data_IF_783301100208
#
_entry.id   IF_783301100208
#
_cell.length_a   1.000
_cell.length_b   1.000
_cell.length_c   1.000
_cell.angle_alpha   90.00
_cell.angle_beta   90.00
_cell.angle_gamma   90.00
#
_symmetry.space_group_name_H-M   'P 1'
#
loop_
_entity.id
_entity.type
_entity.pdbx_description
1 polymer ?
#
# COMPACT_ATOMS: atom_id res chain seq x y z
N UNK A 1 -1.90 -12.90 8.85
CA UNK A 1 -3.29 -12.41 7.67
C UNK A 1 -2.77 -11.01 8.46
N UNK A 2 -3.03 -10.29 9.72
CA UNK A 2 -2.68 -8.92 10.24
C UNK A 2 -1.34 -8.58 10.37
N UNK A 3 -0.39 -9.84 10.67
CA UNK A 3 1.15 -9.87 10.98
C UNK A 3 1.55 -9.59 9.47
N UNK A 4 0.97 -10.44 8.24
CA UNK A 4 1.82 -10.34 7.31
C UNK A 4 1.21 -8.58 6.58
N UNK A 5 -0.15 -8.02 6.64
CA UNK A 5 -0.39 -7.16 6.55
C UNK A 5 0.71 -5.83 7.25
N UNK A 6 1.32 -5.97 7.98
CA UNK A 6 1.85 -5.28 9.11
C UNK A 6 3.82 -5.56 8.40
N UNK A 7 3.50 -6.82 8.39
CA UNK A 7 5.10 -7.00 7.52
C UNK A 7 5.18 -6.58 6.32
N UNK A 8 3.94 -6.57 5.64
CA UNK A 8 4.05 -6.04 3.67
C UNK A 8 4.33 -4.15 4.06
N UNK A 9 3.20 -3.21 5.16
CA UNK A 9 3.47 -1.90 5.36
C UNK A 9 4.90 -1.37 5.82
N UNK A 10 5.63 -2.67 6.86
CA UNK A 10 6.48 -2.41 7.02
C UNK A 10 7.84 -2.16 5.90
N UNK A 11 7.62 -3.37 5.17
CA UNK A 11 8.18 -3.62 4.27
C UNK A 11 8.30 -2.53 2.81
N UNK A 12 7.24 -2.16 2.68
CA UNK A 12 6.50 -0.97 2.01
C UNK A 12 7.45 0.55 2.33
N UNK A 13 7.03 0.49 4.04
CA UNK A 13 8.03 1.99 4.13
C UNK A 13 9.26 1.78 4.66
N UNK A 14 9.95 0.95 4.63
CA UNK A 14 11.51 0.47 4.26
C UNK A 14 12.04 0.57 3.05
N UNK A 15 11.10 0.29 1.88
CA UNK A 15 11.35 0.61 0.18
C UNK A 15 11.35 2.21 -0.12
N UNK A 16 10.56 2.49 0.96
CA UNK A 16 10.35 4.38 0.35
C UNK A 16 11.35 5.02 1.25
N UNK A 17 11.85 4.50 2.16
CA UNK A 17 12.95 5.19 3.09
C UNK A 17 14.07 4.97 1.93
N UNK A 18 14.76 3.57 1.47
CA UNK A 18 15.44 3.30 0.67
C UNK A 18 15.51 4.12 -0.88
N UNK A 19 14.27 4.64 -1.35
CA UNK A 19 14.16 5.37 -2.63
C UNK A 19 15.30 6.04 -2.68
N UNK A 20 16.38 6.17 -2.84
CA UNK A 20 17.50 7.13 -3.37
C UNK A 20 16.59 7.73 -4.59
N UNK A 21 16.13 9.16 -4.07
CA UNK A 21 15.77 9.84 -5.33
C UNK A 21 16.88 10.47 -6.46
N UNK A 22 17.92 9.70 -5.80
CA UNK A 22 19.34 10.12 -6.69
C UNK A 22 20.24 9.09 -6.46
N UNK A 23 20.37 8.44 -8.04
CA UNK A 23 21.56 7.23 -8.02
C UNK A 23 20.73 5.72 -8.45
N UNK A 24 19.64 5.27 -8.73
CA UNK A 24 19.26 4.39 -8.91
C UNK A 24 18.77 4.39 -10.78
N UNK A 25 19.09 3.37 -11.10
CA UNK A 25 18.20 3.21 -13.22
C UNK A 25 16.19 3.83 -12.84
N UNK A 26 16.04 4.49 -13.61
CA UNK A 26 14.71 4.34 -14.06
C UNK A 26 14.04 3.46 -14.07
N UNK A 27 14.32 2.49 -14.22
CA UNK A 27 13.94 0.96 -14.56
C UNK A 27 13.49 0.16 -13.25
N UNK A 28 14.84 0.30 -11.96
CA UNK A 28 14.38 -0.17 -10.85
C UNK A 28 13.78 1.01 -10.33
N UNK A 29 13.71 1.89 -10.51
CA UNK A 29 12.58 2.61 -9.74
C UNK A 29 11.06 2.36 -10.07
N UNK A 30 10.69 1.63 -11.43
CA UNK A 30 9.66 1.54 -12.02
C UNK A 30 9.02 0.50 -11.88
N UNK A 31 10.43 -0.99 -11.58
CA UNK A 31 10.11 -1.79 -10.95
C UNK A 31 9.52 -2.08 -9.87
N UNK A 32 10.29 -1.48 -8.54
CA UNK A 32 10.06 -1.42 -7.19
C UNK A 32 8.64 -0.83 -7.22
N UNK A 33 8.52 0.03 -7.99
CA UNK A 33 6.93 1.18 -8.03
C UNK A 33 5.74 0.21 -8.15
N UNK A 34 5.75 -1.11 -9.18
CA UNK A 34 4.91 -1.54 -9.51
C UNK A 34 5.02 -2.99 -8.52
N UNK A 35 5.93 -3.40 -8.04
CA UNK A 35 6.02 -4.21 -6.96
C UNK A 35 4.88 -3.59 -5.45
N UNK A 36 5.17 -2.29 -5.42
CA UNK A 36 4.94 -1.72 -4.22
C UNK A 36 3.31 -1.51 -4.63
N UNK A 37 2.98 -1.10 -5.42
CA UNK A 37 1.19 -0.76 -6.21
C UNK A 37 0.90 -2.24 -6.01
N UNK A 38 1.24 -3.45 -6.81
CA UNK A 38 0.77 -4.69 -6.40
C UNK A 38 0.34 -5.15 -5.02
N UNK A 39 1.18 -4.92 -3.67
CA UNK A 39 0.78 -5.03 -2.96
C UNK A 39 0.18 -4.34 -1.95
N UNK A 40 0.47 -2.82 -1.89
CA UNK A 40 -0.77 -2.91 -1.69
C UNK A 40 -2.36 -3.11 -2.29
N UNK A 41 -2.33 -3.30 -3.27
CA UNK A 41 -3.51 -3.32 -3.47
C UNK A 41 -3.62 -4.97 -3.30
N UNK A 42 -3.02 -5.93 -3.24
CA UNK A 42 -3.18 -7.28 -2.80
C UNK A 42 -3.69 -6.91 -1.13
N UNK A 43 -3.06 -5.76 -0.21
CA UNK A 43 -2.87 -5.91 0.88
C UNK A 43 -4.88 -5.18 1.45
N UNK A 44 -5.49 -4.26 0.37
CA UNK A 44 -6.61 -3.87 0.29
C UNK A 44 -7.33 -5.12 -0.02
N UNK A 45 -7.54 -6.24 -0.58
CA UNK A 45 -8.45 -7.24 -0.76
C UNK A 45 -8.25 -8.36 0.23
N UNK A 46 -7.20 -8.09 0.59
CA UNK A 46 -7.10 -8.90 1.92
C UNK A 46 -8.09 -8.86 2.99
N UNK A 47 -7.85 -7.27 3.23
CA UNK A 47 -8.51 -6.56 4.25
C UNK A 47 -10.26 -6.80 3.87
N UNK A 48 -10.29 -6.79 2.79
CA UNK A 48 -12.18 -6.63 2.61
C UNK A 48 -12.80 -8.10 2.85
N UNK A 49 -11.82 -9.07 2.02
CA UNK A 49 -11.81 -10.72 2.38
C UNK A 49 -11.76 -11.18 3.80
N UNK A 50 -11.33 -10.44 4.39
CA UNK A 50 -10.86 -10.97 5.64
C UNK A 50 -12.09 -10.73 6.76
N UNK A 51 -13.15 -9.26 6.24
CA UNK A 51 -14.35 -9.12 6.91
C UNK A 51 -15.28 -10.08 6.49
N UNK A 52 -15.39 -10.62 5.14
CA UNK A 52 -16.38 -11.42 4.70
C UNK A 52 -16.04 -12.45 5.34
N UNK A 53 -14.91 -13.36 6.25
CA UNK A 53 -14.62 -14.70 6.73
C UNK A 53 -15.38 -14.05 8.26
N UNK A 54 -16.40 -12.81 8.46
CA UNK A 54 -16.81 -12.81 9.68
C UNK A 54 -18.40 -12.55 9.64
N UNK A 55 -18.71 -12.80 8.54
CA UNK A 55 -20.56 -12.80 8.10
C UNK A 55 -21.13 -13.62 8.68
N UNK A 56 -21.08 -13.99 9.30
CA UNK A 56 -21.29 -15.66 9.98
C UNK A 56 -21.14 -15.22 11.14
N UNK A 57 -20.60 -14.38 11.72
CA UNK A 57 -20.46 -13.98 13.26
C UNK A 57 -20.98 -12.95 13.89
N UNK A 58 -21.80 -13.15 15.39
CA UNK A 58 -22.91 -12.13 15.01
C UNK A 58 -21.81 -11.10 16.86
N UNK A 59 -22.48 -9.83 17.02
CA UNK A 59 -21.86 -9.41 18.28
C UNK A 59 -20.70 -8.46 18.65
N UNK A 60 -20.09 -8.26 19.57
CA UNK A 60 -19.41 -7.27 19.77
C UNK A 60 -17.76 -7.54 19.21
N UNK A 61 -17.86 -8.90 18.98
CA UNK A 61 -16.38 -9.17 18.60
C UNK A 61 -16.28 -8.85 16.39
N UNK A 62 -17.46 -9.13 15.74
CA UNK A 62 -17.50 -8.80 14.40
C UNK A 62 -17.33 -6.97 14.65
N UNK A 63 -18.15 -6.57 15.15
CA UNK A 63 -17.71 -4.72 15.47
C UNK A 63 -16.31 -4.24 15.43
N UNK A 64 -15.43 -4.69 16.28
CA UNK A 64 -14.55 -4.55 16.76
C UNK A 64 -13.52 -4.70 15.83
N UNK A 65 -13.80 -6.29 14.73
CA UNK A 65 -13.17 -7.06 14.12
C UNK A 65 -13.47 -6.04 12.56
N UNK A 66 -14.48 -5.14 12.35
CA UNK A 66 -14.64 -4.30 11.41
C UNK A 66 -14.07 -3.10 11.46
N UNK A 67 -13.64 -2.54 12.75
CA UNK A 67 -13.54 -1.18 13.17
C UNK A 67 -12.08 -1.40 12.84
N UNK A 68 -11.55 -2.29 13.19
CA UNK A 68 -9.78 -2.33 13.42
C UNK A 68 -9.44 -2.52 11.69
N UNK A 69 -10.25 -3.40 10.98
CA UNK A 69 -9.71 -3.77 9.63
C UNK A 69 -10.37 -2.42 8.62
N UNK A 70 -11.27 -1.27 9.19
CA UNK A 70 -11.61 -0.48 8.16
C UNK A 70 -10.53 0.66 8.21
N UNK A 71 -10.13 0.94 10.00
CA UNK A 71 -8.40 1.76 10.19
C UNK A 71 -7.27 1.21 9.17
N UNK A 72 -6.93 -0.12 8.85
CA UNK A 72 -6.32 -1.08 8.27
C UNK A 72 -6.50 -0.86 6.60
N UNK A 73 -7.63 -0.84 6.27
CA UNK A 73 -7.74 -0.41 4.99
C UNK A 73 -7.70 1.11 4.56
N UNK A 74 -7.72 1.82 5.71
CA UNK A 74 -7.77 3.32 5.29
C UNK A 74 -6.10 3.43 5.43
N UNK A 75 -5.46 2.95 6.08
CA UNK A 75 -3.95 3.35 5.78
C UNK A 75 -3.49 2.55 4.82
N UNK A 76 -3.44 1.38 4.33
CA UNK A 76 -3.24 1.07 2.82
C UNK A 76 -3.42 1.33 1.75
N UNK A 77 -4.91 2.06 1.79
CA UNK A 77 -5.44 3.35 0.87
C UNK A 77 -4.93 4.54 0.66
N UNK A 78 -4.13 4.87 1.76
CA UNK A 78 -3.12 6.36 1.72
C UNK A 78 -2.30 6.04 1.51
N UNK A 79 -1.44 4.87 1.85
CA UNK A 79 -0.27 4.43 0.90
C UNK A 79 -0.38 4.64 -0.46
N UNK A 80 -1.54 2.90 -0.91
CA UNK A 80 -1.31 3.27 -2.13
C UNK A 80 -1.28 4.59 -3.12
N UNK A 81 -2.45 5.38 -2.94
CA UNK A 81 -2.33 6.99 -3.13
C UNK A 81 -1.45 7.73 -3.11
N UNK A 82 -0.23 7.52 -1.66
CA UNK A 82 1.14 8.20 -1.84
C UNK A 82 1.97 7.36 -3.56
N UNK A 83 1.96 6.30 -3.50
CA UNK A 83 2.56 5.08 -4.08
C UNK A 83 2.89 5.96 -6.16
N UNK A 84 1.01 5.71 -6.14
CA UNK A 84 0.73 6.40 -7.31
C UNK A 84 1.25 7.64 -7.71
N UNK A 85 1.00 9.08 -6.83
CA UNK A 85 1.72 9.93 -6.72
C UNK A 85 3.05 9.80 -7.27
N UNK A 86 3.49 9.21 -6.42
CA UNK A 86 5.29 9.42 -6.77
C UNK A 86 5.53 8.70 -7.90
N UNK A 87 4.94 7.79 -8.47
CA UNK A 87 5.01 6.82 -9.91
C UNK A 87 4.86 8.32 -11.19
N UNK A 88 3.35 8.93 -10.75
CA UNK A 88 3.18 9.84 -11.78
C UNK A 88 4.47 11.39 -11.75
N UNK A 89 4.87 11.19 -10.82
CA UNK A 89 6.01 12.16 -10.59
C UNK A 89 7.06 12.31 -11.37
N UNK A 90 7.69 10.87 -11.26
CA UNK A 90 8.64 10.94 -11.87
C UNK A 90 8.58 10.13 -13.36
N UNK A 91 7.22 9.99 -13.59
CA UNK A 91 7.12 9.36 -15.36
C UNK A 91 6.80 10.76 -16.26
N UNK A 92 6.98 12.00 -15.40
CA UNK A 92 6.71 13.20 -16.83
C UNK A 92 8.21 13.46 -16.35
N UNK A 93 8.90 13.61 -17.87
CA UNK A 93 9.96 14.62 -18.13
C UNK A 93 9.84 15.88 -17.31
N UNK A 94 11.08 16.31 -16.74
CA UNK A 94 10.60 17.94 -16.40
C UNK A 94 10.84 18.34 -17.58
N UNK A 95 10.62 19.07 -17.74
CA UNK A 95 9.82 19.93 -18.76
C UNK A 95 10.21 21.44 -18.28
N UNK A 96 11.78 21.75 -18.13
CA UNK A 96 12.39 23.03 -17.88
C UNK A 96 11.51 24.21 -19.13
N UNK A 97 10.41 24.56 -19.14
CA UNK A 97 9.91 25.85 -19.86
C UNK A 97 10.95 26.91 -19.48
N UNK A 98 11.44 27.16 -20.57
CA UNK A 98 12.34 28.78 -20.95
C UNK A 98 11.53 29.93 -20.12
#
# INVERSE_FOLDING_TARGET
>A
MIGDSVDELSRTLGALKHLRVSGGSVNEFRWQMSNAQTWASAALTDDDTCLDGFQGIDGEIKSEVKEWMTKVARVTSNALYMINQLDDKRGKPHVVRP
#
